data_IF_137531926163
#
_entry.id   IF_137531926163
#
_cell.length_a   1.000
_cell.length_b   1.000
_cell.length_c   1.000
_cell.angle_alpha   90.00
_cell.angle_beta   90.00
_cell.angle_gamma   90.00
#
_symmetry.space_group_name_H-M   'P 1'
#
loop_
_entity.id
_entity.type
_entity.pdbx_description
1 polymer ?
#
# COMPACT_ATOMS: atom_id res chain seq x y z
N UNK A 1 -18.05 4.37 16.82
CA UNK A 1 -17.55 3.80 16.37
C UNK A 1 -16.25 2.77 17.62
N UNK A 2 -15.95 1.40 16.93
CA UNK A 2 -15.08 0.90 18.01
C UNK A 2 -14.02 1.37 17.85
N UNK A 3 -12.98 1.32 19.23
CA UNK A 3 -11.81 1.75 19.00
C UNK A 3 -10.97 1.33 17.55
N UNK A 4 -11.04 -0.26 17.83
CA UNK A 4 -10.45 -0.56 16.52
C UNK A 4 -10.55 -0.25 15.49
N UNK A 5 -11.74 -0.01 14.84
CA UNK A 5 -11.80 0.35 13.63
C UNK A 5 -11.19 1.57 13.49
N UNK A 6 -11.24 2.71 14.32
CA UNK A 6 -10.47 4.11 14.58
C UNK A 6 -9.43 3.44 14.20
N UNK A 7 -8.80 3.16 14.78
CA UNK A 7 -7.25 2.49 14.68
C UNK A 7 -6.63 1.73 13.24
N UNK A 8 -7.88 1.20 13.19
CA UNK A 8 -7.49 0.69 11.59
C UNK A 8 -7.82 1.20 10.24
N UNK A 9 -8.80 2.58 10.41
CA UNK A 9 -8.75 3.64 9.78
C UNK A 9 -7.52 4.36 9.42
N UNK A 10 -6.90 4.50 10.97
CA UNK A 10 -5.52 5.51 11.13
C UNK A 10 -4.96 4.99 10.39
N UNK A 11 -4.21 3.76 10.57
CA UNK A 11 -3.15 3.02 10.13
C UNK A 11 -3.31 3.29 8.41
N UNK A 12 -4.92 3.12 7.97
CA UNK A 12 -4.99 3.39 6.14
C UNK A 12 -4.16 4.51 6.04
N UNK A 13 -5.08 5.28 6.58
CA UNK A 13 -4.89 6.72 6.29
C UNK A 13 -3.38 7.01 6.05
N UNK A 14 -2.40 6.44 6.93
CA UNK A 14 -0.97 6.68 7.20
C UNK A 14 -0.36 5.82 6.27
N UNK A 15 -0.85 4.61 5.65
CA UNK A 15 -0.64 4.16 4.25
C UNK A 15 -0.72 4.79 3.42
N UNK A 16 -1.90 5.28 2.90
CA UNK A 16 -1.91 6.02 1.73
C UNK A 16 -1.31 7.06 1.83
N UNK A 17 -0.78 8.07 2.88
CA UNK A 17 -0.07 9.10 3.09
C UNK A 17 1.30 8.51 2.59
N UNK A 18 1.84 7.61 2.68
CA UNK A 18 3.18 6.95 2.41
C UNK A 18 3.44 6.71 0.84
N UNK A 19 2.24 5.66 0.43
CA UNK A 19 2.07 5.72 -1.31
C UNK A 19 1.88 6.98 -1.74
N UNK A 20 1.61 7.86 -1.29
CA UNK A 20 1.16 9.28 -1.99
C UNK A 20 2.86 9.70 -2.38
N UNK A 21 3.58 10.24 -0.82
CA UNK A 21 4.05 10.43 -1.11
C UNK A 21 5.46 9.77 -1.98
N UNK A 22 5.31 8.69 -1.76
CA UNK A 22 6.67 7.69 -2.90
C UNK A 22 5.98 8.00 -4.32
N UNK A 23 5.14 8.20 -4.45
CA UNK A 23 4.52 8.93 -6.10
C UNK A 23 5.19 9.74 -6.16
N UNK A 24 4.91 10.82 -5.31
CA UNK A 24 5.31 12.04 -6.00
C UNK A 24 6.98 12.60 -5.64
N UNK A 25 7.91 11.59 -5.13
CA UNK A 25 9.34 11.81 -5.24
C UNK A 25 9.27 10.80 -6.36
N UNK A 26 8.77 9.65 -6.91
CA UNK A 26 8.87 9.08 -8.36
C UNK A 26 8.99 10.16 -9.16
N UNK A 27 7.57 10.98 -9.24
CA UNK A 27 7.25 11.64 -10.41
C UNK A 27 8.30 12.81 -10.28
N UNK A 28 8.52 13.57 -9.37
CA UNK A 28 9.67 14.54 -9.28
C UNK A 28 11.05 14.31 -9.82
N UNK A 29 11.55 12.86 -9.88
CA UNK A 29 13.02 12.29 -10.64
C UNK A 29 12.87 12.18 -12.05
N UNK A 30 14.08 13.08 -12.60
CA UNK A 30 13.88 13.53 -13.79
C UNK A 30 14.93 13.18 -14.54
N UNK A 31 16.29 12.83 -13.86
CA UNK A 31 17.47 12.66 -14.10
C UNK A 31 18.14 11.37 -13.18
N UNK A 32 19.31 11.11 -14.18
CA UNK A 32 20.29 10.06 -13.15
C UNK A 32 20.36 9.57 -11.91
N UNK A 33 20.62 10.82 -10.79
CA UNK A 33 20.70 11.55 -10.29
C UNK A 33 19.82 11.26 -9.06
N UNK A 34 18.79 12.09 -9.73
CA UNK A 34 17.26 11.89 -8.95
C UNK A 34 16.83 10.87 -8.87
N UNK A 35 16.91 9.78 -10.08
CA UNK A 35 16.32 8.56 -10.05
C UNK A 35 16.84 7.24 -9.00
N UNK A 36 18.15 7.62 -8.57
CA UNK A 36 19.15 6.75 -8.03
C UNK A 36 18.67 7.30 -6.83
N UNK A 37 18.18 8.52 -6.18
CA UNK A 37 18.15 9.29 -4.82
C UNK A 37 16.69 8.37 -4.65
N UNK A 38 15.58 9.12 -5.53
CA UNK A 38 14.38 8.32 -5.34
C UNK A 38 14.43 6.63 -5.07
N UNK A 39 15.32 5.84 -5.73
CA UNK A 39 15.22 4.27 -5.65
C UNK A 39 15.78 3.98 -4.04
N UNK A 40 16.57 4.74 -3.48
CA UNK A 40 17.31 4.86 -2.22
C UNK A 40 16.02 5.31 -1.05
N UNK A 41 15.49 6.40 -1.07
CA UNK A 41 14.52 6.72 -0.24
C UNK A 41 13.35 5.86 -0.61
N UNK A 42 13.08 5.61 -0.89
CA UNK A 42 11.75 5.01 -1.62
C UNK A 42 12.07 3.51 -0.95
N UNK A 43 13.55 2.34 -0.82
CA UNK A 43 13.92 1.54 0.13
C UNK A 43 13.39 1.73 1.22
N UNK A 44 13.99 2.80 2.10
CA UNK A 44 13.99 3.43 3.42
C UNK A 44 12.66 3.80 4.44
N UNK A 45 11.70 4.20 3.16
CA UNK A 45 10.41 4.70 3.44
C UNK A 45 9.49 2.91 3.38
N UNK A 46 9.87 2.30 2.38
CA UNK A 46 9.08 1.00 2.68
C UNK A 46 9.64 0.07 3.40
N UNK A 47 11.19 0.14 3.83
CA UNK A 47 11.59 -0.53 5.47
C UNK A 47 11.17 0.02 6.87
N UNK A 48 10.91 0.84 6.45
CA UNK A 48 11.16 1.98 8.35
C UNK A 48 10.03 2.06 8.23
N UNK A 49 8.65 2.37 7.38
CA UNK A 49 7.49 3.38 7.06
C UNK A 49 6.32 2.14 6.42
N UNK A 50 6.50 1.63 5.12
CA UNK A 50 5.27 1.09 4.81
C UNK A 50 5.19 -0.14 5.39
N UNK A 51 6.38 -0.88 5.61
CA UNK A 51 6.04 -2.18 5.96
C UNK A 51 5.52 -2.92 7.17
N UNK A 52 5.96 -1.76 8.48
CA UNK A 52 5.13 -1.81 9.73
C UNK A 52 4.21 -1.40 9.69
N UNK A 53 3.35 -0.28 8.54
CA UNK A 53 2.21 -0.05 8.51
C UNK A 53 1.21 -1.33 8.10
N UNK A 54 1.83 -1.78 6.81
CA UNK A 54 0.76 -2.94 6.04
C UNK A 54 0.70 -3.79 7.42
N UNK A 55 1.65 -4.34 8.17
CA UNK A 55 1.62 -5.05 9.25
C UNK A 55 0.40 -4.81 10.14
N UNK A 56 0.50 -3.76 10.50
CA UNK A 56 -0.44 -2.95 11.65
C UNK A 56 -2.23 -2.85 10.92
N UNK A 57 -2.01 -3.04 9.13
CA UNK A 57 -3.43 -2.63 8.71
C UNK A 57 -3.99 -4.57 8.54
N UNK A 58 -2.94 -5.28 8.18
CA UNK A 58 -3.20 -6.95 8.18
C UNK A 58 -3.64 -7.00 9.36
N UNK A 59 -2.98 -6.79 10.81
CA UNK A 59 -3.27 -7.42 11.64
C UNK A 59 -4.91 -6.86 12.07
N UNK A 60 -5.25 -5.45 12.53
CA UNK A 60 -6.19 -4.62 12.66
C UNK A 60 -7.15 -5.13 11.68
N UNK A 61 -7.18 -5.41 10.33
CA UNK A 61 -8.05 -5.66 9.49
C UNK A 61 -8.70 -7.36 9.63
N UNK A 62 -7.69 -8.09 9.86
CA UNK A 62 -7.77 -9.34 10.24
C UNK A 62 -8.54 -10.08 11.56
N UNK A 63 -8.64 -9.20 12.46
CA UNK A 63 -8.91 -8.63 13.75
C UNK A 63 -10.92 -8.53 13.69
N UNK A 64 -10.80 -7.45 12.68
CA UNK A 64 -12.05 -6.95 12.52
C UNK A 64 -12.79 -7.80 11.81
N UNK A 65 -12.29 -8.59 10.23
CA UNK A 65 -13.14 -9.16 9.89
C UNK A 65 -13.24 -10.72 10.59
N UNK A 66 -12.54 -11.24 11.75
CA UNK A 66 -13.11 -12.40 12.46
C UNK A 66 -14.30 -11.88 13.35
N UNK A 67 -14.08 -10.52 13.63
CA UNK A 67 -15.29 -9.97 14.36
C UNK A 67 -17.05 -9.81 13.77
N UNK A 68 -16.28 -9.76 12.27
CA UNK A 68 -17.73 -9.95 12.03
C UNK A 68 -18.01 -10.86 11.73
N UNK A 69 -17.88 -12.25 12.11
CA UNK A 69 -18.20 -13.66 11.53
C UNK A 69 -20.00 -13.21 11.86
N UNK A 70 -20.90 -14.24 11.15
CA UNK A 70 -21.06 -14.92 9.80
C UNK A 70 -20.63 -13.83 9.07
N UNK A 71 -20.06 -13.75 7.62
CA UNK A 71 -19.61 -12.66 6.65
C UNK A 71 -20.40 -12.67 5.70
N UNK A 72 -21.37 -11.92 5.46
CA UNK A 72 -22.47 -11.40 4.53
C UNK A 72 -21.48 -11.02 2.72
N UNK A 73 -21.88 -11.21 1.81
CA UNK A 73 -21.45 -10.96 0.82
C UNK A 73 -20.09 -9.63 0.34
N UNK A 74 -20.45 -8.88 1.17
CA UNK A 74 -20.11 -7.40 1.51
C UNK A 74 -18.98 -7.60 1.71
N UNK A 75 -18.64 -8.05 2.88
CA UNK A 75 -17.55 -8.80 3.84
C UNK A 75 -16.79 -9.57 2.74
N UNK A 76 -17.28 -10.37 1.81
CA UNK A 76 -16.12 -11.28 1.06
C UNK A 76 -15.34 -10.63 -0.18
N UNK A 77 -16.32 -9.47 -0.38
CA UNK A 77 -15.80 -8.57 -1.34
C UNK A 77 -14.93 -7.28 -0.85
N UNK A 78 -15.20 -7.08 0.14
CA UNK A 78 -14.13 -6.11 0.79
C UNK A 78 -12.81 -6.66 1.24
N UNK A 79 -12.88 -8.17 1.77
CA UNK A 79 -11.48 -8.94 2.22
C UNK A 79 -10.74 -9.12 1.07
N UNK A 80 -11.55 -9.70 0.02
CA UNK A 80 -10.89 -10.14 -1.03
C UNK A 80 -10.14 -9.04 -2.43
N UNK A 81 -10.86 -7.27 -2.47
CA UNK A 81 -10.39 -6.34 -2.81
C UNK A 81 -9.21 -5.91 -1.55
N UNK A 82 -9.25 -5.90 -0.22
CA UNK A 82 -7.97 -5.61 0.70
C UNK A 82 -6.89 -6.65 0.60
N UNK A 83 -7.34 -7.54 0.33
CA UNK A 83 -6.00 -9.13 0.02
C UNK A 83 -5.08 -8.67 -1.33
N UNK A 84 -6.27 -8.01 -2.50
CA UNK A 84 -5.66 -7.87 -3.50
C UNK A 84 -4.40 -6.41 -3.47
N UNK A 85 -5.06 -5.31 -2.93
CA UNK A 85 -4.44 -4.11 -2.60
C UNK A 85 -3.42 -4.19 -1.75
N UNK A 86 -3.48 -4.95 -0.57
CA UNK A 86 -2.10 -5.78 -0.12
C UNK A 86 -0.96 -6.25 -0.72
N UNK A 87 -1.76 -7.35 -1.39
CA UNK A 87 -0.55 -8.35 -2.06
C UNK A 87 -0.33 -7.39 -3.35
N UNK A 88 -0.23 -6.44 -3.70
CA UNK A 88 0.06 -5.37 -4.83
C UNK A 88 0.97 -4.37 -4.32
N UNK A 89 0.65 -4.18 -3.08
CA UNK A 89 2.01 -3.37 -2.15
C UNK A 89 2.84 -3.97 -1.84
N UNK A 90 2.49 -5.58 -1.05
CA UNK A 90 4.29 -6.11 -0.93
C UNK A 90 4.94 -6.46 -1.97
N UNK A 91 4.56 -7.09 -3.31
CA UNK A 91 5.34 -7.18 -4.17
C UNK A 91 5.87 -5.90 -4.93
N UNK A 92 5.40 -4.62 -4.91
CA UNK A 92 6.03 -3.36 -5.19
C UNK A 92 6.93 -3.37 -3.91
N UNK A 93 6.82 -3.34 -2.71
CA UNK A 93 8.40 -3.43 -1.87
C UNK A 93 9.25 -4.15 -2.44
N UNK A 94 8.88 -5.32 -2.63
CA UNK A 94 9.97 -6.77 -3.21
C UNK A 94 10.93 -6.06 -4.43
N UNK A 95 10.15 -5.37 -5.12
CA UNK A 95 10.57 -4.83 -6.24
C UNK A 95 11.57 -3.14 -6.04
N UNK A 96 11.02 -2.40 -4.88
CA UNK A 96 11.73 -1.66 -4.51
C UNK A 96 12.89 -1.98 -3.65
N UNK A 97 13.11 -3.02 -2.91
CA UNK A 97 13.91 -3.92 -2.17
C UNK A 97 15.19 -4.23 -3.18
N UNK A 98 14.46 -4.90 -4.40
CA UNK A 98 15.79 -5.23 -5.61
C UNK A 98 16.37 -4.12 -6.39
N UNK A 99 15.47 -2.94 -6.55
CA UNK A 99 15.82 -1.76 -7.04
C UNK A 99 16.81 -0.93 -7.04
N UNK A 100 17.32 -1.12 -5.15
CA UNK A 100 17.96 -0.07 -4.58
C UNK A 100 19.58 -0.26 -4.84
N UNK A 101 20.11 -0.99 -5.88
CA UNK A 101 21.11 -1.75 -6.16
C UNK A 101 21.40 -1.44 -7.54
N UNK A 102 20.61 -1.00 -8.28
CA UNK A 102 20.50 -0.56 -9.62
C UNK A 102 21.29 0.63 -9.93
N UNK A 103 22.32 0.36 -10.89
CA UNK A 103 22.71 2.25 -11.13
C UNK A 103 22.62 2.17 -12.52
N UNK A 104 22.13 1.37 -13.29
CA UNK A 104 21.54 1.51 -14.57
C UNK A 104 20.29 2.10 -14.66
N UNK A 105 20.07 3.34 -15.56
CA UNK A 105 19.31 4.01 -15.75
C UNK A 105 18.01 3.06 -16.31
N UNK A 106 18.38 3.35 -17.62
CA UNK A 106 17.19 2.09 -18.41
C UNK A 106 16.40 1.28 -17.47
N UNK A 107 17.11 0.29 -16.78
CA UNK A 107 16.63 -0.46 -15.64
C UNK A 107 16.10 -0.02 -14.71
N UNK A 108 16.19 0.90 -14.38
CA UNK A 108 15.76 1.74 -13.22
C UNK A 108 14.04 2.14 -13.76
N UNK A 109 13.91 3.16 -14.83
CA UNK A 109 12.72 3.51 -15.70
C UNK A 109 12.14 2.04 -15.60
N UNK A 110 12.68 1.27 -15.79
CA UNK A 110 11.65 -0.38 -16.15
C UNK A 110 10.74 -0.66 -14.91
N UNK A 111 11.62 -0.29 -13.82
CA UNK A 111 11.22 -1.07 -12.43
C UNK A 111 10.45 -0.08 -11.78
N UNK A 112 10.32 1.49 -12.60
CA UNK A 112 9.60 2.29 -12.08
C UNK A 112 8.32 2.52 -12.77
N UNK A 113 8.36 1.93 -14.13
CA UNK A 113 6.63 1.52 -14.51
C UNK A 113 6.20 0.46 -13.55
N UNK A 114 6.75 -0.88 -13.31
CA UNK A 114 6.41 -1.88 -12.66
C UNK A 114 5.96 -0.88 -11.30
N UNK A 115 6.26 -0.31 -10.45
CA UNK A 115 6.50 0.10 -9.69
C UNK A 115 4.83 0.88 -9.25
N UNK A 116 4.68 2.00 -10.39
CA UNK A 116 3.07 2.33 -10.76
C UNK A 116 1.79 1.57 -10.94
N UNK A 117 2.63 0.33 -12.25
CA UNK A 117 1.18 -0.38 -12.27
C UNK A 117 0.84 -0.89 -11.07
N UNK A 118 1.65 -1.51 -9.90
CA UNK A 118 1.35 -1.82 -8.83
C UNK A 118 0.68 -1.20 -7.81
N UNK A 119 1.03 0.21 -7.78
CA UNK A 119 0.71 0.87 -7.44
C UNK A 119 -0.79 1.50 -7.56
N UNK A 120 -0.98 1.78 -8.74
CA UNK A 120 -2.37 1.91 -9.41
C UNK A 120 -3.14 0.62 -9.40
N UNK A 121 -2.92 -0.47 -9.30
CA UNK A 121 -3.56 -1.83 -8.63
C UNK A 121 -3.91 -1.83 -7.28
N UNK A 122 -3.08 -1.37 -6.46
CA UNK A 122 -3.46 -1.46 -4.88
C UNK A 122 -4.44 -0.63 -4.45
N UNK A 123 -4.35 0.69 -5.52
CA UNK A 123 -5.35 2.16 -5.41
C UNK A 123 -6.77 1.09 -5.76
N UNK A 124 -6.85 0.94 -7.18
CA UNK A 124 -7.79 0.37 -7.43
C UNK A 124 -8.35 -0.74 -6.48
N UNK A 125 -7.65 -1.04 -5.79
CA UNK A 125 -8.54 -2.05 -5.07
C UNK A 125 -9.07 -1.69 -3.48
N UNK A 126 -7.99 -1.07 -3.22
CA UNK A 126 -7.91 -0.37 -2.09
C UNK A 126 -9.30 0.68 -1.87
N UNK A 127 -9.52 1.49 -3.07
CA UNK A 127 -10.91 2.56 -2.78
C UNK A 127 -12.19 1.73 -2.58
N UNK A 128 -12.69 0.75 -3.15
CA UNK A 128 -13.58 0.16 -2.62
C UNK A 128 -13.72 -0.78 -1.68
N UNK A 129 -12.79 -0.76 -1.08
CA UNK A 129 -12.70 -1.49 0.13
C UNK A 129 -13.09 -0.78 1.09
N UNK A 130 -12.21 0.30 0.95
CA UNK A 130 -12.33 1.69 2.41
C UNK A 130 -13.89 1.80 2.32
N UNK A 131 -14.37 2.22 1.11
CA UNK A 131 -15.81 3.02 0.76
C UNK A 131 -16.60 1.83 1.54
N UNK A 132 -16.63 0.42 0.87
CA UNK A 132 -17.40 -0.70 1.68
C UNK A 132 -17.08 -0.46 2.73
N UNK A 133 -15.99 -0.28 3.88
CA UNK A 133 -16.21 -0.14 5.11
C UNK A 133 -16.54 0.94 5.92
N UNK A 134 -16.63 2.27 4.92
CA UNK A 134 -16.89 3.17 5.79
C UNK A 134 -18.82 3.20 5.84
N UNK A 135 -19.36 2.94 4.48
CA UNK A 135 -20.54 3.14 4.34
C UNK A 135 -21.51 1.85 5.05
N UNK A 136 -20.64 1.10 4.90
CA UNK A 136 -21.76 -0.35 5.55
C UNK A 136 -21.32 -0.98 7.22
N UNK A 137 -19.88 -0.70 7.55
CA UNK A 137 -19.19 -1.00 8.22
C UNK A 137 -18.66 -0.04 9.58
N UNK A 138 -19.65 1.27 9.94
CA UNK A 138 -19.60 1.99 10.90
C UNK A 138 -19.57 1.91 12.32
N UNK A 139 -20.35 0.59 12.88
CA UNK A 139 -20.75 -0.02 13.88
C UNK A 139 -19.72 -0.34 14.95
#
# INVERSE_FOLDING_TARGET
MDPLHVAHLIVLGMWLGVVITEVLFEFAASDAQSLRAAARFHYNVDKFGELPILVAVLVTGTILAVRAWPWTPLHFIKIGASLVAVGAALICVLWVFQRRQIEDVNVLLGFRRRIWTLAAIAAVFATPALYIGLAYFRE
#
